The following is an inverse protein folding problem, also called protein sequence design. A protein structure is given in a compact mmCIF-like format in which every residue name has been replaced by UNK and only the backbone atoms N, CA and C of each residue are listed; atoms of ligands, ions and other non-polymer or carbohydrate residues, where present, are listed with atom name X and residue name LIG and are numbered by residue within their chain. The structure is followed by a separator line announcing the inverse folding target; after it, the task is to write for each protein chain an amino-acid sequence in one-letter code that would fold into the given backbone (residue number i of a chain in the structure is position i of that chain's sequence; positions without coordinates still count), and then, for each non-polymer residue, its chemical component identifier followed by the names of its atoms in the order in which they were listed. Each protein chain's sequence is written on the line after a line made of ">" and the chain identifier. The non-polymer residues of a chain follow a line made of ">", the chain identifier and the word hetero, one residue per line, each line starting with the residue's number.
data_IF_228074897014
#
_entry.id   IF_228074897014
#
_cell.length_a   1.000
_cell.length_b   1.000
_cell.length_c   1.000
_cell.angle_alpha   90.00
_cell.angle_beta   90.00
_cell.angle_gamma   90.00
#
_symmetry.space_group_name_H-M   'P 1'
#
loop_
_entity.id
_entity.type
_entity.pdbx_description
1 polymer ?
#
# COMPACT_ATOMS: atom_id res chain seq x y z
N UNK A 1 -21.87 -53.57 4.67
CA UNK A 1 -21.54 -53.00 3.89
C UNK A 1 -22.04 -51.59 3.90
N UNK A 2 -21.26 -51.02 4.19
CA UNK A 2 -21.09 -49.32 4.03
C UNK A 2 -20.91 -48.96 2.96
N UNK A 3 -22.37 -48.01 2.27
CA UNK A 3 -22.20 -47.38 0.68
C UNK A 3 -21.82 -46.01 1.71
N UNK A 4 -20.65 -45.59 1.30
CA UNK A 4 -20.03 -44.15 1.71
C UNK A 4 -20.63 -43.44 0.21
N UNK A 5 -21.53 -42.85 0.38
CA UNK A 5 -22.05 -41.80 -0.95
C UNK A 5 -21.09 -40.59 -0.84
N UNK A 6 -20.63 -40.69 -1.12
CA UNK A 6 -19.50 -40.13 -1.90
C UNK A 6 -20.39 -38.99 -2.98
N UNK A 7 -20.96 -38.16 -2.29
CA UNK A 7 -21.31 -36.78 -3.02
C UNK A 7 -19.86 -35.81 -2.48
N UNK A 8 -19.67 -35.65 -3.69
CA UNK A 8 -18.44 -34.49 -3.68
C UNK A 8 -18.77 -32.82 -3.82
N UNK A 9 -19.06 -32.42 -2.76
CA UNK A 9 -19.28 -31.32 -2.89
C UNK A 9 -17.52 -30.92 -1.99
N UNK A 10 -17.03 -30.48 -3.53
CA UNK A 10 -15.26 -30.13 -2.56
C UNK A 10 -16.19 -28.64 -2.57
N UNK A 11 -16.09 -28.72 -1.17
CA UNK A 11 -15.68 -27.41 -0.18
C UNK A 11 -14.68 -26.37 -1.02
N UNK A 12 -15.00 -25.01 -0.79
CA UNK A 12 -14.40 -24.19 -0.99
C UNK A 12 -12.94 -23.91 -0.55
N UNK A 13 -13.28 -24.72 0.71
CA UNK A 13 -12.04 -25.10 1.42
C UNK A 13 -10.68 -25.48 0.96
N UNK A 14 -11.62 -26.51 -0.32
CA UNK A 14 -9.97 -27.76 -0.93
C UNK A 14 -9.84 -26.79 -2.19
N UNK A 15 -10.36 -25.56 -2.64
CA UNK A 15 -10.41 -25.31 -3.60
C UNK A 15 -9.51 -23.88 -3.53
N UNK A 16 -9.02 -23.33 -2.59
CA UNK A 16 -8.61 -22.17 -2.35
C UNK A 16 -6.92 -22.53 -1.56
N UNK A 17 -5.73 -23.00 -1.88
CA UNK A 17 -4.88 -23.18 -1.09
C UNK A 17 -3.27 -22.57 -1.41
N UNK A 18 -3.24 -21.80 -2.66
CA UNK A 18 -2.14 -20.69 -3.10
C UNK A 18 -3.15 -19.29 -2.64
N UNK A 19 -2.10 -18.35 -1.98
CA UNK A 19 -2.02 -16.70 -1.79
C UNK A 19 -1.16 -16.41 -2.61
N UNK A 20 -0.97 -15.19 -3.51
CA UNK A 20 -0.60 -14.26 -4.18
C UNK A 20 0.10 -12.91 -3.59
N UNK A 21 0.74 -12.47 -3.01
CA UNK A 21 1.01 -11.04 -2.53
C UNK A 21 1.65 -10.01 -3.65
N UNK A 22 0.87 -9.32 -4.21
CA UNK A 22 0.89 -8.04 -4.75
C UNK A 22 1.06 -7.04 -4.57
N UNK A 23 2.88 -6.65 -4.36
CA UNK A 23 2.96 -5.02 -3.27
C UNK A 23 3.75 -4.21 -3.98
N UNK A 24 3.33 -2.70 -4.24
CA UNK A 24 4.19 -1.75 -4.43
C UNK A 24 4.39 -1.03 -3.45
N UNK A 25 5.81 -0.77 -2.80
CA UNK A 25 6.19 -0.49 -1.34
C UNK A 25 7.50 -0.01 -1.53
N UNK A 26 7.88 1.03 -1.95
CA UNK A 26 9.40 1.80 -1.61
C UNK A 26 9.98 1.86 -0.37
N UNK A 27 9.34 2.19 0.66
CA UNK A 27 9.49 2.13 1.97
C UNK A 27 8.98 1.43 2.93
N UNK A 28 9.10 -0.19 2.30
CA UNK A 28 8.72 -1.31 3.20
C UNK A 28 7.08 -1.36 4.11
N UNK A 29 6.36 -0.04 4.05
CA UNK A 29 5.56 -0.12 4.67
C UNK A 29 3.93 -1.22 4.47
N UNK A 30 3.78 -0.93 2.95
CA UNK A 30 2.96 -1.92 2.65
C UNK A 30 3.20 -3.19 2.11
N UNK A 31 3.96 -3.59 1.89
CA UNK A 31 4.77 -5.00 2.02
C UNK A 31 4.76 -5.22 3.69
N UNK A 32 4.57 -4.52 4.62
CA UNK A 32 4.78 -5.42 6.33
C UNK A 32 3.34 -5.49 6.13
N UNK A 33 2.34 -4.55 5.85
CA UNK A 33 1.04 -4.90 6.38
C UNK A 33 0.79 -6.15 5.34
N UNK A 34 1.16 -6.02 4.07
CA UNK A 34 0.49 -7.72 3.31
C UNK A 34 1.23 -8.68 3.86
N UNK A 35 2.29 -9.20 3.93
CA UNK A 35 2.57 -10.04 4.97
C UNK A 35 2.42 -10.69 5.44
N UNK A 36 1.67 -9.97 6.82
CA UNK A 36 1.16 -9.82 8.04
C UNK A 36 -0.68 -10.37 7.57
N UNK A 37 -0.93 -10.10 6.20
CA UNK A 37 -2.44 -10.35 6.35
C UNK A 37 -2.29 -11.41 5.64
N UNK A 38 -1.14 -12.17 4.99
CA UNK A 38 -0.88 -13.54 3.88
C UNK A 38 -0.71 -14.52 5.30
N UNK A 39 0.09 -14.21 6.31
CA UNK A 39 0.48 -15.15 7.48
C UNK A 39 -0.53 -15.23 8.23
N UNK A 40 -1.73 -14.05 8.24
CA UNK A 40 -3.03 -14.43 8.70
C UNK A 40 -3.77 -15.29 8.21
N UNK A 41 -3.81 -15.60 6.80
CA UNK A 41 -4.50 -16.52 6.32
C UNK A 41 -4.77 -18.27 6.32
N UNK A 42 -3.46 -18.41 7.18
CA UNK A 42 -2.71 -19.62 7.67
C UNK A 42 -2.38 -20.50 6.63
N UNK A 43 -2.68 -19.85 4.92
CA UNK A 43 -2.32 -20.59 4.02
C UNK A 43 0.00 -20.66 3.68
N UNK A 44 0.08 -21.63 3.37
CA UNK A 44 1.55 -22.00 3.02
C UNK A 44 1.92 -21.70 1.98
N UNK A 45 0.94 -22.08 0.77
CA UNK A 45 1.72 -21.82 -0.25
C UNK A 45 1.21 -20.34 -0.84
N UNK A 46 2.54 -19.59 -1.11
CA UNK A 46 2.39 -17.83 -1.09
C UNK A 46 3.41 -17.78 -2.17
N UNK A 47 2.73 -17.23 -3.19
CA UNK A 47 4.33 -16.28 -4.16
C UNK A 47 3.49 -14.95 -4.11
N UNK A 48 5.14 -14.39 -4.30
CA UNK A 48 5.21 -12.79 -4.02
C UNK A 48 5.75 -11.95 -5.06
N UNK A 49 4.71 -11.16 -6.33
CA UNK A 49 5.04 -10.13 -6.76
C UNK A 49 5.44 -8.86 -6.64
N UNK A 50 6.19 -8.73 -6.56
CA UNK A 50 6.79 -7.18 -5.99
C UNK A 50 7.06 -5.91 -7.24
N UNK A 51 6.16 -5.25 -6.97
CA UNK A 51 5.78 -3.81 -8.19
C UNK A 51 7.03 -2.92 -7.99
N UNK A 52 7.84 -2.94 -7.11
CA UNK A 52 8.50 -1.92 -6.59
C UNK A 52 9.57 -1.31 -7.27
N UNK A 53 10.16 -2.14 -8.29
CA UNK A 53 11.06 -2.06 -9.08
C UNK A 53 10.72 -2.34 -10.54
N UNK A 54 9.89 -3.44 -11.26
CA UNK A 54 9.72 -4.11 -12.14
C UNK A 54 8.18 -4.31 -12.44
N UNK A 55 7.89 -4.35 -13.51
CA UNK A 55 6.30 -4.59 -13.90
C UNK A 55 6.18 -5.88 -13.24
N UNK A 56 4.82 -6.47 -12.71
CA UNK A 56 4.40 -8.14 -13.13
C UNK A 56 4.92 -8.58 -14.09
N UNK A 57 4.86 -7.84 -15.63
CA UNK A 57 4.13 -9.03 -17.03
C UNK A 57 3.12 -9.14 -17.19
N UNK A 58 2.99 -9.76 -18.06
CA UNK A 58 1.72 -10.46 -18.20
C UNK A 58 1.50 -11.96 -17.27
N UNK A 59 0.46 -11.81 -15.94
CA UNK A 59 0.19 -12.76 -15.45
C UNK A 59 -1.24 -12.93 -15.07
N UNK A 60 -1.55 -14.11 -15.89
CA UNK A 60 -3.04 -14.74 -15.09
C UNK A 60 -2.92 -15.52 -13.91
N UNK A 61 -4.01 -14.79 -13.16
CA UNK A 61 -3.88 -15.15 -11.85
C UNK A 61 -5.45 -16.48 -11.78
N UNK A 62 -4.90 -17.46 -11.64
CA UNK A 62 -6.10 -18.98 -11.07
C UNK A 62 -7.36 -18.23 -10.13
N UNK A 63 -8.38 -18.50 -10.66
CA UNK A 63 -9.59 -19.01 -9.62
C UNK A 63 -9.49 -19.21 -8.28
N UNK A 64 -8.51 -20.51 -8.09
CA UNK A 64 -8.36 -21.21 -6.89
C UNK A 64 -7.25 -19.93 -5.80
N UNK A 65 -6.52 -19.05 -6.25
CA UNK A 65 -5.55 -18.53 -5.89
C UNK A 65 -6.35 -17.04 -5.31
N UNK A 66 -6.04 -16.96 -3.60
CA UNK A 66 -6.36 -15.63 -3.01
C UNK A 66 -5.00 -14.79 -3.05
N UNK A 67 -5.51 -13.34 -3.60
CA UNK A 67 -4.91 -12.43 -4.17
C UNK A 67 -4.88 -11.41 -3.29
N UNK A 68 -3.70 -11.23 -2.76
CA UNK A 68 -3.64 -9.57 -1.47
C UNK A 68 -2.50 -9.08 -2.19
N UNK A 69 -3.80 -7.43 -2.48
CA UNK A 69 -2.63 -6.52 -3.37
C UNK A 69 -2.63 -5.35 -1.98
N UNK A 70 -1.65 -5.26 -2.35
CA UNK A 70 -1.48 -3.68 -1.39
C UNK A 70 -0.29 -2.81 -1.81
N UNK A 71 -0.86 -1.27 -1.41
CA UNK A 71 -0.28 -0.25 -2.19
C UNK A 71 -0.28 0.56 -1.59
N UNK A 72 0.39 1.61 -1.35
CA UNK A 72 0.68 3.12 -0.77
C UNK A 72 0.21 4.05 -1.79
N UNK A 73 -0.73 5.19 -0.42
CA UNK A 73 -1.63 6.35 -1.18
C UNK A 73 -0.84 7.68 -1.23
N UNK A 74 -0.87 8.14 -2.45
CA UNK A 74 -0.35 9.40 -2.65
C UNK A 74 -0.90 10.13 -3.16
N UNK A 75 -1.12 11.38 -2.34
CA UNK A 75 -2.15 12.65 -2.69
C UNK A 75 -3.65 12.24 -2.72
N UNK A 76 -4.32 11.11 -2.52
CA UNK A 76 -5.39 10.43 -2.11
C UNK A 76 -5.42 9.51 -2.96
N UNK A 77 -4.87 8.94 -3.74
CA UNK A 77 -4.52 7.74 -5.15
C UNK A 77 -4.28 6.78 -4.78
N UNK A 78 -4.13 6.21 -5.74
CA UNK A 78 -2.81 4.80 -5.86
C UNK A 78 -1.67 5.46 -6.15
N UNK A 79 -0.93 4.82 -5.61
CA UNK A 79 0.60 5.46 -6.23
C UNK A 79 0.63 4.95 -7.68
N UNK A 80 0.62 5.71 -8.79
CA UNK A 80 0.57 5.63 -10.19
C UNK A 80 1.68 4.55 -10.55
N UNK A 81 2.97 4.26 -10.46
CA UNK A 81 4.09 2.79 -10.49
C UNK A 81 3.01 1.78 -10.31
N UNK A 82 2.45 1.63 -9.24
CA UNK A 82 1.68 0.79 -8.91
C UNK A 82 0.56 -0.12 -10.12
N UNK A 83 -0.47 0.79 -10.18
CA UNK A 83 -0.97 0.14 -11.32
C UNK A 83 -0.63 0.25 -12.29
N UNK A 84 0.42 1.06 -12.94
CA UNK A 84 1.22 0.68 -14.47
C UNK A 84 1.64 -0.29 -14.53
N UNK A 85 2.62 -0.76 -13.86
CA UNK A 85 3.16 -2.19 -13.16
C UNK A 85 2.72 -3.46 -12.71
N UNK A 86 0.77 -3.06 -12.60
CA UNK A 86 0.03 -3.97 -12.64
C UNK A 86 -0.59 -4.34 -13.53
N UNK A 87 -0.81 -3.47 -14.90
CA UNK A 87 -1.85 -3.22 -15.73
C UNK A 87 -2.09 -4.28 -16.76
N UNK A 88 -1.23 -5.36 -16.60
CA UNK A 88 -1.10 -6.89 -17.75
C UNK A 88 -1.19 -8.17 -16.65
N UNK A 89 -1.77 -7.84 -15.42
CA UNK A 89 -1.97 -8.74 -14.73
C UNK A 89 -3.65 -8.94 -14.81
N UNK A 90 -4.14 -10.46 -15.02
CA UNK A 90 -5.39 -10.43 -15.09
C UNK A 90 -6.07 -11.52 -14.20
N UNK A 91 -7.33 -12.07 -13.87
CA UNK A 91 -7.54 -12.84 -13.32
C UNK A 91 -9.02 -13.23 -13.90
N UNK A 92 -9.45 -14.99 -13.49
CA UNK A 92 -10.96 -15.28 -14.21
C UNK A 92 -11.79 -15.57 -12.62
N UNK A 93 -12.32 -14.36 -12.19
CA UNK A 93 -12.69 -14.21 -11.32
C UNK A 93 -12.03 -14.70 -9.78
N UNK A 94 -10.87 -14.89 -9.70
CA UNK A 94 -9.67 -15.23 -8.32
C UNK A 94 -9.94 -14.26 -7.42
N UNK A 95 -10.63 -14.40 -6.13
CA UNK A 95 -10.32 -14.03 -4.95
C UNK A 95 -9.72 -12.75 -4.87
N UNK A 96 -9.65 -11.39 -4.81
CA UNK A 96 -8.94 -10.24 -3.98
C UNK A 96 -8.88 -9.84 -2.80
N UNK A 97 -8.41 -9.20 -2.12
CA UNK A 97 -7.95 -8.81 -1.13
C UNK A 97 -7.31 -7.27 -1.16
N UNK A 98 -8.18 -6.18 -1.30
CA UNK A 98 -7.43 -4.74 -2.05
C UNK A 98 -7.01 -4.23 -0.26
N UNK A 99 -5.78 -3.47 -0.56
CA UNK A 99 -5.30 -3.25 0.93
C UNK A 99 -4.50 -1.43 0.45
N UNK A 100 -4.99 -0.49 1.07
CA UNK A 100 -4.54 0.81 0.84
C UNK A 100 -4.26 1.26 2.02
N UNK A 101 -2.92 1.36 2.15
CA UNK A 101 -1.78 2.15 3.46
C UNK A 101 -1.11 3.61 3.38
N UNK A 102 -1.64 4.44 4.06
CA UNK A 102 -2.02 5.72 3.92
C UNK A 102 -0.90 6.75 4.85
N UNK A 103 -0.99 7.81 5.26
CA UNK A 103 0.20 8.37 5.67
C UNK A 103 -0.50 9.38 6.91
N UNK A 104 -1.73 8.97 7.99
CA UNK A 104 -2.09 9.36 8.73
C UNK A 104 -3.47 10.37 8.34
N UNK A 105 -3.31 11.46 6.89
CA UNK A 105 -4.60 12.19 7.05
C UNK A 105 -5.53 11.39 6.33
N UNK A 106 -5.51 10.70 5.35
CA UNK A 106 -6.75 10.30 4.52
C UNK A 106 -6.28 9.28 3.11
N UNK A 107 -7.12 8.58 2.94
CA UNK A 107 -6.49 7.86 1.46
C UNK A 107 -7.62 7.72 0.70
N UNK A 108 -8.35 8.88 1.03
CA UNK A 108 -9.42 9.76 -0.46
C UNK A 108 -10.30 8.68 -1.03
N UNK A 109 -9.77 8.52 -2.24
CA UNK A 109 -10.44 8.15 -3.10
C UNK A 109 -9.61 6.50 -3.95
N UNK A 110 -8.63 6.15 -2.93
CA UNK A 110 -6.96 4.90 -2.90
C UNK A 110 -7.72 3.50 -3.42
N UNK A 111 -8.32 3.08 -3.08
CA UNK A 111 -9.25 2.12 -2.19
C UNK A 111 -10.47 1.98 -3.72
N UNK A 112 -11.22 2.74 -3.77
CA UNK A 112 -11.90 2.66 -4.66
C UNK A 112 -11.48 2.50 -6.44
N UNK A 113 -10.55 3.36 -6.16
CA UNK A 113 -9.17 3.69 -7.44
C UNK A 113 -9.06 2.14 -7.72
N UNK A 114 -8.37 1.07 -6.92
CA UNK A 114 -7.70 -0.14 -6.53
C UNK A 114 -8.93 -1.22 -6.53
N UNK A 115 -10.28 -0.85 -6.10
CA UNK A 115 -11.10 -1.76 -6.53
C UNK A 115 -11.75 -2.07 -8.19
N UNK A 116 -12.27 -0.52 -8.70
CA UNK A 116 -12.09 -0.39 -9.93
C UNK A 116 -11.15 -1.17 -10.93
N UNK A 117 -9.26 -0.66 -10.17
CA UNK A 117 -8.73 -1.27 -11.33
C UNK A 117 -8.79 -3.14 -11.44
N UNK A 118 -8.97 -3.64 -10.35
CA UNK A 118 -9.07 -4.69 -9.86
C UNK A 118 -9.98 -5.98 -10.43
N UNK A 119 -11.29 -4.88 -10.52
CA UNK A 119 -12.74 -5.32 -10.78
C UNK A 119 -12.68 -5.47 -12.35
N UNK A 120 -11.81 -4.77 -13.29
CA UNK A 120 -11.97 -4.39 -14.96
C UNK A 120 -10.80 -5.35 -15.30
N UNK A 121 -10.01 -5.74 -14.20
CA UNK A 121 -8.90 -7.57 -14.88
C UNK A 121 -9.53 -8.51 -13.91
N UNK A 122 -10.85 -8.79 -13.76
CA UNK A 122 -11.80 -10.07 -13.49
C UNK A 122 -11.55 -10.38 -12.18
N UNK A 123 -10.66 -9.61 -11.08
CA UNK A 123 -10.87 -9.99 -10.12
C UNK A 123 -12.48 -10.13 -9.32
N UNK A 124 -12.78 -10.82 -8.24
CA UNK A 124 -13.63 -10.83 -7.59
C UNK A 124 -13.55 -10.48 -6.28
N UNK A 125 -13.35 -8.99 -5.73
CA UNK A 125 -13.30 -8.31 -4.69
C UNK A 125 -13.90 -8.70 -3.11
N UNK A 126 -13.43 -9.70 -2.56
CA UNK A 126 -13.94 -9.91 -1.74
C UNK A 126 -13.72 -9.54 0.03
N UNK A 127 -12.59 -8.59 0.11
CA UNK A 127 -12.15 -7.75 1.23
C UNK A 127 -11.99 -6.47 1.04
N UNK A 128 -11.57 -5.34 1.94
CA UNK A 128 -10.78 -4.43 1.57
C UNK A 128 -10.24 -3.99 2.91
N UNK A 129 -9.20 -3.14 2.58
CA UNK A 129 -8.77 -2.79 4.06
C UNK A 129 -8.14 -0.86 3.74
N UNK A 130 -8.01 -0.52 5.03
CA UNK A 130 -6.90 1.03 5.13
C UNK A 130 -6.55 0.46 6.24
N UNK A 131 -4.84 1.18 5.85
CA UNK A 131 -4.25 0.91 7.03
C UNK A 131 -2.57 2.48 7.14
N UNK A 132 -2.77 2.63 8.29
CA UNK A 132 -1.92 3.70 8.57
C UNK A 132 -0.50 3.14 8.92
N UNK A 133 0.13 4.17 7.61
CA UNK A 133 1.68 3.97 7.51
C UNK A 133 2.64 5.00 7.82
N UNK A 134 3.80 4.85 8.20
CA UNK A 134 5.01 5.94 8.54
C UNK A 134 4.46 6.87 7.02
N UNK A 135 4.24 8.23 7.49
CA UNK A 135 4.21 9.12 5.51
C UNK A 135 5.51 9.47 5.61
N UNK A 136 5.63 9.28 3.66
CA UNK A 136 7.06 9.65 3.22
C UNK A 136 7.80 10.93 3.90
N UNK A 137 7.14 11.82 4.33
CA UNK A 137 7.42 12.98 4.48
C UNK A 137 7.82 13.21 6.04
N UNK A 138 7.81 11.95 7.12
CA UNK A 138 7.99 11.88 8.38
C UNK A 138 9.65 12.05 8.54
N UNK A 139 9.46 12.69 9.34
CA UNK A 139 11.15 13.24 9.74
C UNK A 139 10.84 13.15 11.31
N UNK A 140 12.37 12.93 12.27
CA UNK A 140 12.31 13.44 13.51
C UNK A 140 11.49 14.83 14.19
N UNK A 141 11.70 15.80 13.16
CA UNK A 141 11.09 16.93 13.62
C UNK A 141 9.57 17.43 13.21
N UNK A 142 9.71 16.47 12.19
CA UNK A 142 8.19 16.67 11.62
C UNK A 142 7.40 15.38 11.72
N UNK A 143 7.40 14.49 12.75
CA UNK A 143 6.98 12.98 12.96
C UNK A 143 5.35 12.90 12.19
N UNK A 144 4.70 11.94 11.54
CA UNK A 144 3.57 11.68 10.82
C UNK A 144 3.34 10.13 10.12
N UNK A 145 2.70 9.68 11.64
CA UNK A 145 2.02 8.66 12.05
C UNK A 145 3.87 7.46 11.85
N UNK A 146 4.69 8.07 12.55
CA UNK A 146 6.39 7.89 12.73
C UNK A 146 6.11 6.22 13.50
N UNK A 147 6.69 5.44 13.08
CA UNK A 147 6.75 4.00 13.48
C UNK A 147 5.86 3.01 12.76
N UNK A 148 5.15 3.58 12.13
CA UNK A 148 3.96 2.72 12.00
C UNK A 148 3.87 2.37 10.36
N UNK A 149 3.45 0.84 10.07
CA UNK A 149 2.93 0.29 10.92
C UNK A 149 3.94 -0.63 12.36
N UNK A 150 3.09 -0.34 13.39
CA UNK A 150 3.45 -0.77 14.99
C UNK A 150 2.94 -2.20 15.17
N UNK A 151 3.40 -3.14 15.91
CA UNK A 151 3.14 -4.33 16.33
C UNK A 151 1.63 -4.31 16.45
N UNK A 152 1.06 -3.49 17.40
CA UNK A 152 -0.67 -3.66 16.62
C UNK A 152 -1.29 -3.60 15.87
N UNK A 153 -0.40 -2.58 14.81
CA UNK A 153 -1.07 -2.68 13.17
C UNK A 153 -1.04 -4.18 12.41
N UNK A 154 0.17 -4.74 13.03
CA UNK A 154 0.89 -6.00 12.16
C UNK A 154 0.24 -7.02 12.90
N UNK A 155 -0.96 -7.00 14.34
CA UNK A 155 -1.53 -7.92 14.65
C UNK A 155 -3.18 -7.78 13.95
N UNK A 156 -3.76 -6.36 13.96
CA UNK A 156 -4.46 -6.58 13.44
C UNK A 156 -4.74 -6.79 12.03
N UNK A 157 -3.61 -6.49 10.92
CA UNK A 157 -3.43 -7.17 9.52
C UNK A 157 -3.38 -8.79 9.85
N UNK A 158 -2.47 -9.28 10.56
CA UNK A 158 -2.79 -10.77 11.09
C UNK A 158 -3.84 -11.67 11.07
N UNK A 159 -5.05 -10.53 11.83
CA UNK A 159 -6.18 -11.08 12.57
C UNK A 159 -7.13 -10.49 11.43
N UNK A 160 -7.11 -9.86 10.27
CA UNK A 160 -7.85 -9.51 9.32
C UNK A 160 -7.50 -10.45 8.34
N UNK A 161 -6.44 -11.26 8.10
CA UNK A 161 -6.09 -12.48 7.44
C UNK A 161 -6.40 -13.63 8.00
N UNK A 162 -6.55 -13.86 9.01
CA UNK A 162 -7.77 -15.06 9.84
C UNK A 162 -9.08 -15.00 9.19
N UNK A 163 -9.59 -13.74 9.64
CA UNK A 163 -11.05 -12.95 8.87
C UNK A 163 -11.36 -13.59 7.88
N UNK A 164 -10.56 -13.49 6.64
CA UNK A 164 -10.77 -13.29 5.28
C UNK A 164 -10.66 -15.22 5.63
N UNK A 165 -10.01 -15.56 6.15
CA UNK A 165 -9.55 -17.43 5.74
C UNK A 165 -10.89 -18.05 6.55
N UNK A 166 -11.57 -17.48 7.66
CA UNK A 166 -12.83 -17.62 7.98
C UNK A 166 -14.36 -18.04 6.92
N UNK A 167 -14.32 -16.39 6.30
CA UNK A 167 -15.04 -15.82 5.28
C UNK A 167 -14.72 -17.37 4.44
N UNK A 168 -14.00 -17.19 3.88
CA UNK A 168 -13.43 -17.99 2.41
C UNK A 168 -14.20 -19.77 2.87
N UNK A 169 -13.52 -20.05 4.12
CA UNK A 169 -14.21 -21.50 4.71
C UNK A 169 -15.36 -21.49 4.94
N UNK A 170 -16.13 -20.70 5.08
CA UNK A 170 -17.53 -20.57 5.54
C UNK A 170 -18.33 -20.17 3.98
N UNK A 171 -17.92 -20.35 3.20
CA UNK A 171 -18.52 -20.45 1.59
C UNK A 171 -18.86 -21.60 1.29
N UNK A 172 -19.67 -21.98 0.81
CA UNK A 172 -19.96 -23.64 -0.12
C UNK A 172 -19.17 -23.84 -1.70
N UNK A 173 -18.61 -22.79 -2.13
CA UNK A 173 -18.32 -22.67 -3.54
C UNK A 173 -18.12 -21.45 -3.75
N UNK A 174 -17.04 -21.16 -5.10
CA UNK A 174 -16.38 -19.64 -5.12
C UNK A 174 -17.80 -18.56 -5.43
N UNK A 175 -18.78 -19.32 -6.21
CA UNK A 175 -20.24 -18.27 -6.45
C UNK A 175 -20.82 -18.03 -4.99
N UNK A 176 -20.68 -18.54 -4.43
CA UNK A 176 -21.41 -18.26 -2.98
C UNK A 176 -20.03 -16.83 -1.86
N UNK A 177 -18.97 -17.62 -2.13
CA UNK A 177 -18.32 -15.92 -1.66
C UNK A 177 -18.55 -15.05 -2.34
N UNK A 178 -19.33 -13.90 -1.29
CA UNK A 178 -19.84 -13.05 -1.96
C UNK A 178 -19.02 -11.63 -2.23
N UNK A 179 -18.83 -10.57 -2.50
CA UNK A 179 -17.61 -10.00 -2.93
C UNK A 179 -18.30 -8.39 -2.49
N UNK A 180 -17.31 -8.00 -1.70
CA UNK A 180 -17.68 -6.67 -1.03
C UNK A 180 -17.76 -5.30 -1.94
N UNK A 181 -18.21 -4.20 -1.28
CA UNK A 181 -18.34 -2.59 -1.44
C UNK A 181 -17.88 -2.38 -0.99
N UNK A 182 -16.13 -1.52 -1.14
CA UNK A 182 -15.25 -0.91 -0.71
C UNK A 182 -15.51 0.54 -0.18
N UNK A 183 -16.66 1.06 -0.82
CA UNK A 183 -16.79 2.43 -0.54
C UNK A 183 -17.56 2.34 0.72
N UNK A 184 -18.21 0.93 1.44
CA UNK A 184 -18.64 0.81 3.00
C UNK A 184 -18.19 1.17 3.98
N UNK A 185 -16.25 1.07 3.60
CA UNK A 185 -15.47 1.32 4.54
C UNK A 185 -15.29 2.84 5.03
N UNK A 186 -15.49 3.32 6.00
CA UNK A 186 -15.87 4.34 6.95
C UNK A 186 -14.77 5.25 7.05
N UNK A 187 -14.82 6.19 5.74
CA UNK A 187 -13.34 7.40 6.26
C UNK A 187 -12.76 7.83 6.85
N UNK A 188 -11.46 7.59 7.40
CA UNK A 188 -11.04 8.35 8.50
C UNK A 188 -12.25 9.89 8.99
N UNK A 189 -12.57 9.86 9.89
CA UNK A 189 -13.17 11.16 10.55
C UNK A 189 -12.17 12.41 10.26
N UNK A 190 -12.64 13.39 9.98
CA UNK A 190 -11.61 14.71 9.46
C UNK A 190 -12.11 15.71 10.64
N UNK A 191 -11.43 15.85 11.86
CA UNK A 191 -11.85 16.88 12.35
C UNK A 191 -11.57 18.25 12.05
N UNK A 192 -13.25 18.88 12.04
CA UNK A 192 -12.91 20.32 11.25
C UNK A 192 -12.20 21.18 11.49
N UNK A 193 -11.58 21.64 13.22
CA UNK A 193 -10.71 22.60 12.82
C UNK A 193 -9.43 22.37 11.87
N UNK A 194 -8.71 20.99 12.13
CA UNK A 194 -7.32 21.13 12.29
C UNK A 194 -7.59 20.45 9.91
N UNK A 195 -8.64 20.38 9.75
CA UNK A 195 -9.06 20.19 8.52
C UNK A 195 -9.01 22.09 7.68
N UNK A 196 -9.52 23.21 8.47
CA UNK A 196 -9.50 24.31 8.14
C UNK A 196 -8.65 24.97 8.03
N UNK A 197 -7.76 24.80 9.62
CA UNK A 197 -6.53 25.19 9.63
C UNK A 197 -5.79 24.52 8.80
N UNK A 198 -5.64 23.26 7.83
CA UNK A 198 -4.82 23.02 6.87
C UNK A 198 -4.99 23.92 5.74
N UNK A 199 -6.08 23.24 5.32
CA UNK A 199 -6.43 24.41 4.04
C UNK A 199 -6.29 25.52 4.06
N UNK A 200 -6.26 26.61 5.34
CA UNK A 200 -5.84 27.63 5.21
C UNK A 200 -4.14 28.16 5.42
N UNK A 201 -3.89 26.85 5.76
CA UNK A 201 -2.29 27.01 5.75
C UNK A 201 -1.77 26.62 4.41
N UNK A 202 -2.10 26.17 3.70
CA UNK A 202 -2.09 25.37 1.94
C UNK A 202 -2.33 26.46 1.12
N UNK A 203 -3.44 27.31 1.27
CA UNK A 203 -3.81 28.61 0.82
C UNK A 203 -2.41 29.72 0.71
N UNK A 204 -2.19 29.77 1.85
CA UNK A 204 -1.12 31.00 2.26
C UNK A 204 0.05 30.26 1.80
N UNK A 205 0.60 29.11 2.01
CA UNK A 205 1.62 28.82 1.03
C UNK A 205 1.90 28.90 -0.05
N UNK A 206 0.49 28.64 -1.03
CA UNK A 206 1.05 28.70 -2.12
C UNK A 206 0.88 30.20 -2.97
N UNK A 207 0.07 30.96 -1.62
CA UNK A 207 0.50 32.51 -2.34
C UNK A 207 1.58 32.93 -1.35
N UNK A 208 2.78 32.12 -0.65
CA UNK A 208 3.92 32.98 -0.71
C UNK A 208 4.75 32.99 -1.57
N UNK A 209 4.69 32.23 -2.47
CA UNK A 209 5.78 32.07 -3.61
C UNK A 209 7.18 31.23 -2.87
N UNK A 210 6.52 30.60 -1.73
CA UNK A 210 8.17 29.64 -1.30
C UNK A 210 7.65 28.41 -2.43
N UNK A 211 8.76 28.09 -3.09
CA UNK A 211 9.20 27.10 -4.04
C UNK A 211 8.99 25.50 -3.46
N UNK A 212 8.58 24.55 -4.25
CA UNK A 212 8.07 23.72 -3.40
C UNK A 212 9.06 22.62 -4.06
N UNK A 213 9.76 21.58 -2.84
CA UNK A 213 10.78 21.28 -3.32
C UNK A 213 10.22 19.63 -4.49
N UNK A 214 10.48 19.31 -5.48
CA UNK A 214 10.35 18.20 -6.09
C UNK A 214 10.97 17.22 -6.33
N UNK A 215 12.50 17.50 -5.59
CA UNK A 215 12.60 16.29 -5.43
C UNK A 215 13.47 16.33 -4.18
N UNK A 216 14.55 15.28 -3.63
CA UNK A 216 15.36 15.76 -2.14
C UNK A 216 16.37 16.11 -2.36
N UNK A 217 16.86 17.20 -1.24
CA UNK A 217 17.94 17.33 -1.82
C UNK A 217 19.54 16.36 -1.77
N UNK A 218 20.46 16.72 -1.61
CA UNK A 218 21.44 16.06 -1.73
C UNK A 218 22.66 16.90 -0.50
N UNK A 219 23.25 16.76 0.08
CA UNK A 219 24.86 17.11 0.95
C UNK A 219 25.79 16.16 0.51
N UNK A 220 26.65 16.75 -0.55
CA UNK A 220 27.51 15.94 -1.64
C UNK A 220 28.43 15.79 -0.26
N UNK A 221 28.82 16.36 0.46
CA UNK A 221 29.92 16.20 1.70
C UNK A 221 29.82 15.31 2.49
N UNK A 222 28.63 14.95 2.43
CA UNK A 222 27.74 13.60 3.67
C UNK A 222 27.94 12.01 2.49
N UNK A 223 27.93 12.40 1.29
CA UNK A 223 27.60 10.91 0.36
C UNK A 223 29.27 10.52 -0.06
N UNK A 224 28.99 9.43 0.47
CA UNK A 224 30.04 8.41 -0.08
C UNK A 224 29.94 7.59 -1.13
N UNK A 225 29.04 7.77 -1.97
CA UNK A 225 28.81 7.27 -3.48
C UNK A 225 28.48 5.65 -2.99
N UNK A 226 27.55 5.32 -2.36
CA UNK A 226 27.32 3.98 -1.80
C UNK A 226 26.46 3.23 -2.90
N UNK A 227 26.20 3.66 -3.45
CA UNK A 227 24.66 3.21 -4.79
C UNK A 227 23.58 3.01 -3.94
N UNK A 228 23.13 2.85 -2.92
CA UNK A 228 21.53 2.65 -2.00
C UNK A 228 20.41 3.10 -2.88
N UNK A 229 20.67 4.56 -2.92
CA UNK A 229 19.61 5.66 -3.54
C UNK A 229 19.51 4.73 -5.44
N UNK A 230 20.65 4.24 -5.67
CA UNK A 230 20.74 4.42 -7.23
C UNK A 230 19.20 2.97 -7.04
N UNK A 231 19.74 1.75 -6.14
CA UNK A 231 19.38 0.38 -5.86
C UNK A 231 18.22 0.50 -5.28
N UNK A 232 17.28 2.03 -5.12
CA UNK A 232 16.38 1.64 -4.23
C UNK A 232 15.46 2.43 -4.79
N UNK A 233 15.99 3.50 -5.67
CA UNK A 233 15.13 4.74 -6.67
C UNK A 233 13.86 3.40 -7.43
N UNK A 234 12.05 3.34 -6.71
CA UNK A 234 11.75 2.38 -7.52
C UNK A 234 11.20 3.61 -9.27
N UNK A 235 11.69 4.53 -9.20
CA UNK A 235 11.62 5.61 -10.98
C UNK A 235 12.42 5.48 -11.52
N UNK A 236 14.13 4.74 -10.69
CA UNK A 236 14.96 4.78 -11.81
C UNK A 236 15.46 6.72 -11.75
N UNK A 237 15.06 7.27 -10.74
CA UNK A 237 15.48 9.05 -10.61
C UNK A 237 16.83 9.35 -10.28
N UNK A 238 17.90 8.71 -10.07
CA UNK A 238 18.94 8.57 -9.88
C UNK A 238 20.02 7.37 -10.80
N UNK A 239 20.85 8.32 -11.42
CA UNK A 239 21.39 7.23 -12.15
C UNK A 239 23.06 7.10 -11.12
N UNK A 240 23.77 5.83 -11.66
CA UNK A 240 24.77 5.00 -10.56
C UNK A 240 25.94 5.92 -11.44
N UNK A 241 26.55 6.51 -10.46
CA UNK A 241 28.34 7.31 -10.42
C UNK A 241 27.54 8.98 -10.50
N UNK A 242 26.59 9.14 -9.92
CA UNK A 242 25.50 10.09 -10.14
C UNK A 242 24.74 10.42 -8.80
N UNK A 243 24.90 9.98 -8.17
CA UNK A 243 24.39 9.80 -6.78
C UNK A 243 24.09 10.93 -6.04
N UNK A 244 24.15 11.87 -6.53
CA UNK A 244 23.94 13.39 -6.08
C UNK A 244 23.14 14.23 -6.96
N UNK A 245 22.88 13.83 -8.17
CA UNK A 245 21.45 14.16 -8.83
C UNK A 245 20.38 13.34 -8.46
N UNK A 246 19.48 13.73 -8.87
CA UNK A 246 18.06 13.09 -8.83
C UNK A 246 17.07 13.86 -10.47
N UNK A 247 16.77 13.04 -11.17
CA UNK A 247 15.87 13.33 -12.34
C UNK A 247 14.44 14.03 -11.77
N UNK A 248 14.35 15.01 -12.11
CA UNK A 248 12.78 15.66 -11.54
C UNK A 248 11.82 15.24 -12.29
N UNK A 249 11.91 14.40 -13.09
CA UNK A 249 10.53 14.08 -14.14
C UNK A 249 10.36 12.39 -13.56
N UNK A 250 10.91 12.09 -13.19
CA UNK A 250 10.94 10.68 -12.99
C UNK A 250 11.02 10.51 -11.58
N UNK A 251 11.32 11.31 -10.63
CA UNK A 251 11.03 11.57 -9.22
C UNK A 251 9.59 11.41 -8.90
N UNK A 252 9.46 9.92 -8.03
CA UNK A 252 7.78 10.03 -7.25
C UNK A 252 7.82 10.42 -6.19
N UNK A 253 8.73 11.10 -5.76
CA UNK A 253 8.97 11.50 -3.95
C UNK A 253 8.69 10.62 -3.13
N UNK A 254 8.87 9.23 -3.18
CA UNK A 254 8.30 8.09 -2.55
C UNK A 254 9.20 8.19 -1.01
N UNK A 255 10.52 9.11 -1.23
CA UNK A 255 11.20 9.47 0.16
C UNK A 255 12.13 7.85 0.17
N UNK A 256 12.32 6.71 -0.63
CA UNK A 256 13.25 5.77 -0.16
C UNK A 256 14.60 5.92 0.05
N UNK A 257 14.98 6.82 -0.93
CA UNK A 257 15.90 7.18 -0.92
C UNK A 257 16.62 8.25 0.39
N UNK A 258 16.05 8.77 0.97
CA UNK A 258 16.38 9.67 1.93
C UNK A 258 15.98 8.72 3.52
N UNK A 259 14.69 7.81 2.92
CA UNK A 259 14.97 7.16 4.82
C UNK A 259 16.16 5.87 4.91
N UNK A 260 16.30 5.20 3.57
CA UNK A 260 17.38 4.42 3.67
C UNK A 260 18.83 4.99 3.35
N UNK A 261 19.21 6.36 2.87
CA UNK A 261 20.47 6.89 3.11
C UNK A 261 21.10 6.39 4.40
N UNK A 262 22.20 5.51 4.28
CA UNK A 262 23.63 5.50 5.39
C UNK A 262 23.87 6.37 6.18
N UNK A 263 24.47 7.41 5.29
CA UNK A 263 24.99 8.57 5.25
C UNK A 263 24.20 9.83 5.56
N UNK A 264 22.47 9.38 5.80
CA UNK A 264 21.77 10.82 5.79
C UNK A 264 22.05 12.23 5.00
N UNK A 265 22.72 11.66 4.06
CA UNK A 265 23.05 12.84 3.04
C UNK A 265 22.27 13.20 2.28
N UNK A 266 20.72 12.67 1.98
CA UNK A 266 19.54 12.94 1.53
C UNK A 266 18.63 13.66 2.31
N UNK A 267 17.78 14.44 2.12
CA UNK A 267 16.64 15.09 2.95
C UNK A 267 15.89 15.55 2.00
N UNK A 268 14.34 15.23 2.59
CA UNK A 268 12.77 16.05 1.63
C UNK A 268 12.34 16.71 2.95
N UNK A 269 12.92 18.13 2.35
CA UNK A 269 12.43 19.02 3.29
C UNK A 269 11.30 20.42 2.97
N UNK A 270 10.26 19.98 2.86
CA UNK A 270 9.04 20.14 2.31
C UNK A 270 8.29 20.72 3.38
N UNK A 271 7.32 21.99 3.19
CA UNK A 271 6.55 22.77 4.06
C UNK A 271 5.35 21.69 4.37
N UNK A 272 4.92 21.29 3.90
CA UNK A 272 3.77 19.66 3.72
C UNK A 272 3.45 19.00 5.04
N UNK A 273 5.31 18.64 5.27
CA UNK A 273 5.34 17.69 6.46
C UNK A 273 5.21 18.53 7.57
N UNK A 274 5.83 19.77 7.93
CA UNK A 274 5.47 20.34 9.22
C UNK A 274 3.83 21.01 9.17
N UNK A 275 2.96 20.94 8.14
CA UNK A 275 1.84 21.25 7.60
C UNK A 275 0.72 19.77 8.39
N UNK A 276 0.95 18.68 7.80
CA UNK A 276 0.72 17.31 7.78
C UNK A 276 0.89 16.96 9.32
N UNK A 277 2.18 17.22 9.91
CA UNK A 277 2.38 16.62 11.37
C UNK A 277 1.80 17.42 12.35
N UNK A 278 1.38 19.14 12.45
CA UNK A 278 0.74 20.12 12.39
C UNK A 278 -0.61 19.54 13.04
N UNK A 279 -1.41 19.89 11.92
CA UNK A 279 -2.79 19.54 11.89
C UNK A 279 -3.33 18.38 11.58
N UNK A 280 -2.26 16.73 11.22
CA UNK A 280 -3.19 15.63 11.96
C UNK A 280 -2.21 14.79 12.84
N UNK A 281 -2.31 15.48 14.18
CA UNK A 281 -1.17 14.79 15.11
C UNK A 281 -2.26 13.34 15.63
N UNK A 282 -3.20 13.49 15.57
CA UNK A 282 -4.17 12.15 16.12
C UNK A 282 -3.95 11.26 15.10
N UNK A 283 -3.40 10.29 15.21
CA UNK A 283 -3.83 8.48 14.93
C UNK A 283 -4.86 8.63 14.43
N UNK A 284 -5.01 7.59 12.71
CA UNK A 284 -6.15 7.22 12.65
C UNK A 284 -5.93 5.92 12.72
N UNK A 285 -7.24 5.22 12.92
CA UNK A 285 -7.48 3.57 12.69
C UNK A 285 -7.62 3.08 11.77
N UNK A 286 -7.15 1.34 11.47
CA UNK A 286 -7.11 0.80 10.21
C UNK A 286 -8.46 0.35 10.25
N UNK A 287 -8.76 0.09 9.24
CA UNK A 287 -10.43 0.02 9.13
C UNK A 287 -10.35 -1.28 8.06
N UNK A 288 -11.41 -2.66 7.97
CA UNK A 288 -11.41 -3.50 7.38
C UNK A 288 -12.72 -3.38 6.66
N UNK A 289 -13.21 -4.46 5.48
CA UNK A 289 -14.43 -4.85 5.42
C UNK A 289 -14.71 -6.14 4.84
N UNK A 290 -15.24 -7.06 5.05
CA UNK A 290 -15.75 -8.35 4.81
C UNK A 290 -16.75 -8.84 3.96
#
# INVERSE_FOLDING_TARGET
>A
ILRCLVGSEMCIRDSIYTVRLITFSPTHTSKQVGEAIVRGTGISDVTRTDLTFHPAGKLEIPENTLTVITVPVYGGKVAPPALERMKDVHASGAPAVLVAVYGNRAYEKALVELDAFASDRGFKVIAGATFVGEHSYSTQQNPIAAGRPDADDLQFAETFGVKIRTKIEAAADMDKLYAVDVNRIQRPRQAFFPLFRFLRKVVKLRKSGVPMPRIPAVNAELCNHCGYCVKHCPAGAIAKGDECSTDVEKCIRCCACVKGCPQKARTFDTPFAALLADCFKKQKENRIIL
#
